data_IF_749481132117
#
_entry.id   IF_749481132117
#
_cell.length_a   1.000
_cell.length_b   1.000
_cell.length_c   1.000
_cell.angle_alpha   90.00
_cell.angle_beta   90.00
_cell.angle_gamma   90.00
#
_symmetry.space_group_name_H-M   'P 1'
#
loop_
_entity.id
_entity.type
_entity.pdbx_description
1 polymer ?
#
# COMPACT_ATOMS: atom_id res chain seq x y z
N UNK A 1 -7.66 -1.94 -17.51
CA UNK A 1 -7.36 -0.53 -16.30
C UNK A 1 -7.98 -0.98 -15.14
N UNK A 2 -7.08 -1.27 -14.10
CA UNK A 2 -7.21 -1.69 -12.66
C UNK A 2 -8.58 -0.94 -12.33
N UNK A 3 -9.59 -1.84 -11.98
CA UNK A 3 -11.13 -1.07 -11.49
C UNK A 3 -10.69 -0.32 -10.00
N UNK A 4 -9.77 -0.95 -9.54
CA UNK A 4 -9.45 0.44 -8.24
C UNK A 4 -8.91 1.75 -7.99
N UNK A 5 -7.96 1.66 -9.00
CA UNK A 5 -7.43 3.38 -10.00
C UNK A 5 -8.80 3.98 -10.23
N UNK A 6 -9.93 3.69 -10.39
CA UNK A 6 -10.80 4.40 -11.16
C UNK A 6 -11.66 4.88 -10.13
N UNK A 7 -11.33 5.59 -8.96
CA UNK A 7 -12.08 6.04 -7.42
C UNK A 7 -11.09 7.42 -7.18
N UNK A 8 -10.21 7.67 -7.94
CA UNK A 8 -9.02 8.62 -7.88
C UNK A 8 -9.90 10.08 -8.42
N UNK A 9 -9.67 11.43 -7.76
CA UNK A 9 -10.00 12.48 -8.95
C UNK A 9 -8.92 12.90 -9.33
N UNK A 10 -9.10 13.87 -10.12
CA UNK A 10 -7.96 13.98 -10.90
C UNK A 10 -7.15 15.50 -9.93
N UNK A 11 -7.55 15.82 -9.04
CA UNK A 11 -6.97 17.24 -8.27
C UNK A 11 -6.87 16.46 -6.76
N UNK A 12 -6.89 15.69 -6.27
CA UNK A 12 -6.39 14.91 -5.23
C UNK A 12 -5.23 13.93 -5.05
N UNK A 13 -5.39 13.41 -3.62
CA UNK A 13 -3.63 13.31 -3.42
C UNK A 13 -4.45 11.65 -3.22
N UNK A 14 -3.34 10.81 -3.49
CA UNK A 14 -2.97 9.79 -3.54
C UNK A 14 -1.73 8.96 -2.64
N UNK A 15 -1.88 7.94 -2.07
CA UNK A 15 -0.42 6.97 -1.76
C UNK A 15 -0.54 5.65 -2.91
N UNK A 16 0.62 5.08 -2.33
CA UNK A 16 0.94 3.49 -3.10
C UNK A 16 1.01 2.77 -2.55
N UNK A 17 -0.06 1.40 -2.78
CA UNK A 17 -0.02 0.15 -1.96
C UNK A 17 0.59 -0.71 -2.75
N UNK A 18 0.91 -2.11 -1.93
CA UNK A 18 0.91 -2.88 -2.10
C UNK A 18 0.52 -4.40 -1.30
N UNK A 19 0.57 -5.49 -1.70
CA UNK A 19 0.93 -6.38 -0.95
C UNK A 19 1.76 -7.53 -0.96
N UNK A 20 2.48 -7.68 -0.14
CA UNK A 20 3.97 -8.09 0.12
C UNK A 20 3.30 -9.74 -0.16
N UNK A 21 4.41 -10.47 -0.82
CA UNK A 21 4.05 -11.86 -1.44
C UNK A 21 4.48 -12.71 -0.50
N UNK A 22 5.38 -12.51 0.63
CA UNK A 22 6.23 -13.40 1.25
C UNK A 22 4.83 -13.81 2.22
N UNK A 23 4.51 -12.44 3.11
CA UNK A 23 3.78 -12.73 4.30
C UNK A 23 2.42 -12.33 3.98
N UNK A 24 2.09 -11.55 3.03
CA UNK A 24 0.97 -10.62 2.94
C UNK A 24 0.54 -9.89 3.55
N UNK A 25 1.30 -9.05 4.19
CA UNK A 25 0.92 -7.85 4.56
C UNK A 25 0.85 -6.19 3.38
N UNK A 26 0.41 -5.53 4.03
CA UNK A 26 -0.56 -4.32 3.35
C UNK A 26 1.03 -3.77 3.68
N UNK A 27 1.50 -2.98 2.45
CA UNK A 27 2.48 -2.27 2.35
C UNK A 27 2.40 -0.87 1.63
N UNK A 28 3.24 0.46 1.86
CA UNK A 28 2.67 1.57 1.80
C UNK A 28 4.15 2.18 0.98
N UNK A 29 4.04 3.00 0.43
CA UNK A 29 5.60 3.58 -0.54
C UNK A 29 5.81 4.50 0.42
N UNK A 30 6.86 4.89 0.81
CA UNK A 30 7.28 5.48 1.81
C UNK A 30 7.87 6.64 0.86
N UNK A 31 8.65 7.71 2.02
CA UNK A 31 9.07 9.25 0.94
C UNK A 31 10.68 8.73 0.44
N UNK A 32 11.59 7.92 1.25
CA UNK A 32 12.41 6.99 0.87
C UNK A 32 12.77 5.99 -0.01
N UNK A 33 11.46 5.62 -0.80
CA UNK A 33 11.21 4.60 -1.58
C UNK A 33 11.35 3.29 -0.78
N UNK A 34 11.19 3.41 0.36
CA UNK A 34 10.76 1.89 0.38
C UNK A 34 9.37 1.58 1.19
N UNK A 35 9.55 0.35 1.34
CA UNK A 35 7.72 -0.26 1.52
C UNK A 35 7.50 -0.61 3.33
N UNK A 36 6.90 1.11 3.46
CA UNK A 36 6.54 1.00 4.65
C UNK A 36 4.99 -0.16 5.01
N UNK A 37 5.54 -0.52 6.68
CA UNK A 37 3.77 -1.40 7.02
C UNK A 37 2.53 -0.07 7.08
N UNK A 38 3.28 0.66 7.85
CA UNK A 38 1.56 1.93 8.03
C UNK A 38 1.61 2.88 7.33
N UNK A 39 0.18 3.16 7.07
CA UNK A 39 0.17 4.40 5.45
C UNK A 39 0.51 5.70 6.40
N UNK A 40 0.64 5.96 8.15
CA UNK A 40 1.24 7.32 7.48
C UNK A 40 2.34 7.64 7.57
N UNK A 41 3.23 6.09 7.31
CA UNK A 41 4.83 6.72 6.72
C UNK A 41 4.61 6.61 4.99
N UNK A 42 3.67 6.65 4.61
CA UNK A 42 3.11 6.66 2.94
C UNK A 42 3.46 8.19 2.69
N UNK A 43 4.27 7.71 1.43
CA UNK A 43 4.30 9.11 0.50
C UNK A 43 3.43 9.83 0.18
N UNK A 44 2.63 10.77 0.21
CA UNK A 44 1.71 11.39 -0.68
C UNK A 44 2.43 11.65 -2.17
N UNK A 45 1.27 11.49 -3.25
CA UNK A 45 1.06 12.08 -4.59
C UNK A 45 0.01 12.36 -4.80
N UNK A 46 0.08 13.50 -5.74
CA UNK A 46 -0.68 14.71 -6.43
C UNK A 46 -0.85 13.66 -7.81
N UNK A 47 -2.53 13.04 -7.69
CA UNK A 47 -2.84 12.19 -8.64
C UNK A 47 -2.66 13.18 -10.16
N UNK A 48 -2.25 13.85 -10.30
CA UNK A 48 -1.67 13.93 -11.35
C UNK A 48 -0.23 13.59 -11.77
N UNK A 49 0.60 12.94 -10.61
CA UNK A 49 2.19 12.49 -10.88
C UNK A 49 1.83 11.25 -10.51
N UNK A 50 0.60 10.78 -9.35
CA UNK A 50 1.42 9.48 -9.36
C UNK A 50 1.00 7.92 -9.96
N UNK A 51 0.63 8.41 -11.51
CA UNK A 51 0.61 7.28 -12.37
C UNK A 51 1.89 7.18 -12.88
N UNK A 52 2.73 8.09 -12.80
CA UNK A 52 4.47 7.67 -13.15
C UNK A 52 5.20 7.56 -12.12
N UNK A 53 4.84 7.49 -10.77
CA UNK A 53 5.63 6.58 -9.58
C UNK A 53 5.18 4.86 -9.54
N UNK A 54 3.49 4.95 -9.92
CA UNK A 54 2.99 3.55 -10.21
C UNK A 54 3.74 2.63 -11.35
N UNK A 55 4.51 3.42 -12.54
CA UNK A 55 4.84 2.52 -13.48
C UNK A 55 6.45 1.98 -12.74
N UNK A 56 6.85 3.39 -11.98
CA UNK A 56 8.50 2.74 -11.40
C UNK A 56 8.33 1.79 -10.65
N UNK A 57 7.52 1.69 -10.05
CA UNK A 57 7.09 0.90 -8.30
C UNK A 57 6.76 -0.43 -9.43
N UNK A 58 5.66 -0.31 -10.48
CA UNK A 58 5.58 -2.01 -11.18
C UNK A 58 6.97 -2.32 -11.80
N UNK A 59 7.98 -1.80 -12.17
CA UNK A 59 8.92 -1.99 -13.15
C UNK A 59 9.77 -2.87 -12.24
N UNK A 60 9.69 -2.59 -10.53
CA UNK A 60 11.13 -3.42 -9.39
C UNK A 60 10.01 -4.10 -9.02
N UNK A 61 8.77 -4.28 -9.17
CA UNK A 61 7.74 -4.86 -8.16
C UNK A 61 7.98 -6.92 -8.25
N UNK A 62 8.65 -7.21 -9.14
CA UNK A 62 9.14 -8.56 -8.78
C UNK A 62 10.37 -8.70 -7.91
N UNK A 63 11.09 -7.83 -8.38
CA UNK A 63 12.26 -7.83 -7.15
C UNK A 63 12.33 -7.61 -5.84
N UNK A 64 11.30 -6.74 -5.78
CA UNK A 64 11.07 -6.65 -4.37
C UNK A 64 9.76 -7.31 -3.54
N UNK A 65 9.56 -8.56 -4.33
CA UNK A 65 8.48 -9.16 -4.00
C UNK A 65 6.94 -8.59 -3.62
N UNK A 66 6.59 -7.56 -4.73
CA UNK A 66 5.41 -7.37 -4.35
C UNK A 66 4.21 -7.89 -5.04
N UNK A 67 2.49 -7.54 -4.81
CA UNK A 67 2.03 -7.84 -6.04
C UNK A 67 0.64 -7.14 -5.68
N UNK A 68 0.15 -6.39 -6.83
CA UNK A 68 -1.24 -5.48 -6.70
C UNK A 68 -0.50 -3.82 -6.36
N UNK A 69 0.03 -3.81 -7.07
CA UNK A 69 0.73 -2.12 -6.80
C UNK A 69 -0.68 -1.00 -7.54
N UNK A 70 -1.06 -0.60 -6.72
CA UNK A 70 -2.26 0.36 -7.34
C UNK A 70 -1.65 1.84 -6.39
N UNK A 71 -2.67 2.93 -6.65
CA UNK A 71 -2.57 4.23 -6.15
C UNK A 71 -4.27 3.93 -5.33
N UNK A 72 -4.13 4.48 -4.15
CA UNK A 72 -5.26 4.61 -2.79
C UNK A 72 -5.68 6.50 -2.87
N UNK A 73 -6.42 6.81 -3.21
CA UNK A 73 -7.17 8.26 -2.99
C UNK A 73 -7.01 7.93 -1.25
N UNK A 74 -6.66 9.48 -0.85
CA UNK A 74 -6.38 9.58 0.73
C UNK A 74 -7.08 11.47 0.85
N UNK A 75 -7.68 11.36 2.07
CA UNK A 75 -8.01 12.96 2.63
C UNK A 75 -6.62 13.09 3.35
N UNK A 76 -6.41 14.11 3.35
CA UNK A 76 -5.03 14.55 4.77
C UNK A 76 -5.72 14.80 6.17
N UNK A 77 -5.55 14.21 6.96
CA UNK A 77 -5.81 14.43 8.34
C UNK A 77 -5.19 14.93 9.38
N UNK A 78 -5.23 15.46 10.52
CA UNK A 78 -4.09 15.71 11.31
C UNK A 78 -3.45 14.30 11.86
N UNK A 79 -4.29 13.33 11.56
CA UNK A 79 -3.79 11.90 12.38
C UNK A 79 -2.93 10.81 10.65
N UNK A 80 -2.76 11.72 9.84
CA UNK A 80 -2.08 11.46 8.72
C UNK A 80 -2.97 11.02 7.69
N UNK A 81 -2.63 10.71 6.35
CA UNK A 81 -3.26 9.82 5.16
C UNK A 81 -4.74 9.34 5.63
N UNK A 82 -5.83 9.26 5.31
CA UNK A 82 -6.81 8.59 5.45
C UNK A 82 -7.45 7.98 3.82
N UNK A 83 -7.82 6.92 4.19
CA UNK A 83 -8.01 6.20 2.57
C UNK A 83 -9.64 6.75 2.68
N UNK A 84 -10.19 7.34 0.94
CA UNK A 84 -11.46 7.90 1.29
C UNK A 84 -12.69 6.90 0.81
N UNK A 85 -12.22 5.44 0.54
CA UNK A 85 -13.12 4.33 1.07
C UNK A 85 -12.57 3.36 1.67
N UNK A 86 -14.11 2.54 2.26
CA UNK A 86 -14.38 2.28 3.19
C UNK A 86 -13.38 0.83 3.47
N UNK A 87 -13.49 0.02 2.04
CA UNK A 87 -12.51 -0.82 1.58
C UNK A 87 -11.12 -0.80 2.02
N UNK A 88 -10.65 0.39 1.89
CA UNK A 88 -9.17 1.04 2.10
C UNK A 88 -8.91 1.30 3.61
N UNK A 89 -9.84 2.01 3.88
CA UNK A 89 -9.27 1.73 5.59
C UNK A 89 -9.76 0.54 6.10
N UNK A 90 -10.28 -0.52 6.21
CA UNK A 90 -10.51 -1.35 6.33
C UNK A 90 -8.76 -2.26 6.08
N UNK A 91 -8.58 -2.25 4.74
CA UNK A 91 -6.98 -2.47 4.27
C UNK A 91 -6.00 -1.73 5.36
N UNK A 92 -5.70 -0.39 5.26
CA UNK A 92 -4.78 0.16 6.34
C UNK A 92 -5.16 0.17 8.08
N UNK A 93 -6.22 -0.77 8.33
CA UNK A 93 -6.10 -0.87 9.18
C UNK A 93 -5.47 -2.77 10.05
N UNK A 94 -4.85 -2.95 9.13
CA UNK A 94 -4.64 -4.58 8.77
C UNK A 94 -5.50 -5.55 8.86
N UNK A 95 -5.54 -6.72 9.38
CA UNK A 95 -6.24 -7.67 9.64
C UNK A 95 -7.68 -7.39 10.13
N UNK A 96 -8.82 -7.62 9.22
CA UNK A 96 -10.00 -8.00 9.97
C UNK A 96 -10.62 -9.29 10.23
N UNK A 97 -9.50 -10.44 10.69
CA UNK A 97 -9.88 -12.03 11.21
C UNK A 97 -9.74 -11.32 12.81
N UNK A 98 -10.13 -12.32 13.56
CA UNK A 98 -9.88 -12.79 15.12
C UNK A 98 -8.47 -12.60 15.34
N UNK A 99 -8.04 -11.87 16.15
CA UNK A 99 -6.35 -11.43 16.84
C UNK A 99 -5.31 -13.21 17.14
N UNK A 100 -6.73 -14.10 17.61
CA UNK A 100 -6.49 -15.61 17.49
C UNK A 100 -5.36 -16.33 16.01
N UNK A 101 -6.39 -15.60 15.01
CA UNK A 101 -6.11 -16.20 13.69
C UNK A 101 -5.22 -14.79 12.89
N UNK A 102 -5.15 -14.06 13.18
CA UNK A 102 -3.96 -13.03 12.65
C UNK A 102 -2.94 -14.13 12.68
N UNK A 103 -2.40 -13.66 11.63
CA UNK A 103 -0.77 -14.60 10.94
C UNK A 103 0.29 -13.49 11.68
N UNK A 104 1.28 -14.25 12.31
CA UNK A 104 2.48 -13.04 13.12
C UNK A 104 3.24 -12.26 12.14
N UNK A 105 2.78 -11.39 11.74
CA UNK A 105 3.22 -10.68 10.96
C UNK A 105 4.61 -10.33 11.34
N UNK A 106 5.17 -10.85 12.77
CA UNK A 106 6.55 -10.60 13.32
C UNK A 106 7.60 -11.14 13.31
N UNK A 107 6.93 -12.51 12.76
CA UNK A 107 8.50 -13.38 12.44
C UNK A 107 8.78 -12.96 10.61
N UNK A 108 9.80 -12.93 10.86
CA UNK A 108 10.69 -13.11 9.73
C UNK A 108 10.31 -14.24 8.68
N UNK A 109 10.02 -14.06 7.53
CA UNK A 109 9.76 -14.87 6.91
C UNK A 109 10.71 -15.94 6.44
N UNK A 110 10.93 -17.22 6.78
CA UNK A 110 12.13 -17.84 6.64
C UNK A 110 12.03 -17.84 5.28
N UNK A 111 13.90 -17.82 4.68
CA UNK A 111 14.03 -17.39 3.41
C UNK A 111 13.61 -18.68 2.55
N UNK A 112 12.94 -19.12 1.64
CA UNK A 112 12.96 -20.45 1.02
C UNK A 112 14.18 -20.58 0.17
N UNK A 113 14.80 -21.69 0.68
CA UNK A 113 16.21 -22.37 0.22
C UNK A 113 17.21 -21.50 0.76
N UNK A 114 17.89 -22.51 1.44
CA UNK A 114 19.22 -22.10 1.80
C UNK A 114 19.82 -23.31 1.15
#
# INVERSE_FOLDING_TARGET
MDRRNSRRDAEGTSVITANRLLDGRIVWLAADGQWATLIQDAKLFPNSAVEEALKACNARAQEEALVGIYGVQVTETDSGPLPVTSRERIRAGGPSVHPDFTPDWHAPHPAPYA
#
